data_IF_767611982023
#
_entry.id   IF_767611982023
#
_cell.length_a   1.000
_cell.length_b   1.000
_cell.length_c   1.000
_cell.angle_alpha   90.00
_cell.angle_beta   90.00
_cell.angle_gamma   90.00
#
_symmetry.space_group_name_H-M   'P 1'
#
loop_
_entity.id
_entity.type
_entity.pdbx_description
1 polymer ?
#
# COMPACT_ATOMS: atom_id res chain seq x y z
N UNK A 1 -11.37 -10.34 7.70
CA UNK A 1 -12.38 -9.45 7.58
C UNK A 1 -12.33 -8.48 8.59
N UNK A 2 -12.24 -6.99 7.98
CA UNK A 2 -12.68 -5.64 8.76
C UNK A 2 -13.83 -5.42 9.31
N UNK A 3 -14.02 -5.34 10.57
CA UNK A 3 -15.36 -5.32 11.20
C UNK A 3 -15.72 -4.01 11.14
N UNK A 4 -17.10 -3.26 11.22
CA UNK A 4 -17.56 -2.04 11.70
C UNK A 4 -16.59 -1.27 12.46
N UNK A 5 -16.14 -1.41 13.63
CA UNK A 5 -15.46 -0.68 14.51
C UNK A 5 -13.59 -0.28 13.78
N UNK A 6 -13.56 -0.82 13.16
CA UNK A 6 -11.71 -0.43 12.93
C UNK A 6 -12.32 0.05 11.35
N UNK A 7 -13.57 -0.32 10.56
CA UNK A 7 -13.97 0.52 9.24
C UNK A 7 -14.01 2.03 9.50
N UNK A 8 -15.04 2.44 10.65
CA UNK A 8 -14.79 3.96 11.26
C UNK A 8 -14.02 4.56 11.43
N UNK A 9 -12.74 3.65 12.15
CA UNK A 9 -11.39 4.61 12.78
C UNK A 9 -10.44 4.72 11.32
N UNK A 10 -10.52 4.02 10.23
CA UNK A 10 -10.18 4.02 8.70
C UNK A 10 -10.99 5.01 8.55
N UNK A 11 -12.56 5.45 8.22
CA UNK A 11 -12.99 6.55 7.69
C UNK A 11 -12.16 7.89 8.36
N UNK A 12 -12.19 7.95 9.43
CA UNK A 12 -12.12 8.83 10.17
C UNK A 12 -10.37 9.24 10.11
N UNK A 13 -9.34 8.34 10.13
CA UNK A 13 -8.03 8.51 9.84
C UNK A 13 -8.48 9.16 7.67
N UNK A 14 -9.10 8.57 7.49
CA UNK A 14 -8.86 9.25 5.98
C UNK A 14 -9.16 10.08 5.77
N UNK A 15 -10.22 11.11 6.65
CA UNK A 15 -10.67 12.27 6.37
C UNK A 15 -10.07 13.12 7.03
N UNK A 16 -9.45 12.94 7.89
CA UNK A 16 -8.08 13.60 8.88
C UNK A 16 -6.91 14.04 7.89
N UNK A 17 -6.56 12.80 7.56
CA UNK A 17 -5.65 12.77 6.42
C UNK A 17 -5.76 13.30 4.71
N UNK A 18 -7.10 12.72 4.30
CA UNK A 18 -7.45 13.36 3.34
C UNK A 18 -6.98 15.67 3.14
N UNK A 19 -7.60 16.27 4.62
CA UNK A 19 -7.39 17.20 4.87
C UNK A 19 -5.76 17.84 4.31
N UNK A 20 -5.19 16.94 5.01
CA UNK A 20 -3.64 17.48 4.99
C UNK A 20 -2.99 17.65 3.82
N UNK A 21 -3.57 16.17 3.10
CA UNK A 21 -2.67 16.11 1.87
C UNK A 21 -4.06 16.68 0.85
N UNK A 22 -4.93 17.59 1.10
CA UNK A 22 -5.33 18.33 0.24
C UNK A 22 -5.14 19.62 -0.47
N UNK A 23 -3.94 20.29 0.81
CA UNK A 23 -3.08 21.44 0.25
C UNK A 23 -2.11 20.98 -0.62
N UNK A 24 -1.90 20.07 -0.79
CA UNK A 24 -0.29 19.43 -1.68
C UNK A 24 -1.20 18.72 -3.14
N UNK A 25 -2.49 18.61 -2.77
CA UNK A 25 -3.30 18.15 -3.92
C UNK A 25 -3.86 19.05 -4.81
N UNK A 26 -4.14 20.25 -3.56
CA UNK A 26 -4.86 21.24 -4.69
C UNK A 26 -4.20 21.76 -5.77
N UNK A 27 -3.25 21.93 -5.28
CA UNK A 27 -2.16 22.33 -6.75
C UNK A 27 -2.08 21.63 -7.93
N UNK A 28 -3.04 20.35 -7.61
CA UNK A 28 -2.51 19.19 -9.18
C UNK A 28 -4.02 19.06 -9.54
N UNK A 29 -5.20 20.16 -8.68
CA UNK A 29 -6.53 20.09 -9.74
C UNK A 29 -7.44 18.08 -9.31
N UNK A 30 -6.94 17.70 -8.56
CA UNK A 30 -7.46 16.45 -8.19
C UNK A 30 -8.99 16.36 -7.37
N UNK A 31 -9.85 15.72 -7.63
CA UNK A 31 -10.87 15.40 -7.00
C UNK A 31 -10.75 14.53 -5.55
N UNK A 32 -11.33 15.60 -4.74
CA UNK A 32 -11.37 15.17 -3.11
C UNK A 32 -11.70 14.27 -2.93
N UNK A 33 -13.03 14.28 -3.07
CA UNK A 33 -13.71 13.10 -2.77
C UNK A 33 -12.96 11.44 -3.19
N UNK A 34 -11.97 11.86 -4.79
CA UNK A 34 -11.33 10.54 -5.06
C UNK A 34 -10.08 10.49 -4.15
N UNK A 35 -9.58 11.26 -3.78
CA UNK A 35 -8.11 11.62 -2.55
C UNK A 35 -8.66 10.68 -1.54
N UNK A 36 -10.38 10.88 -0.86
CA UNK A 36 -11.01 10.49 0.18
C UNK A 36 -11.03 8.25 -0.01
N UNK A 37 -11.86 8.55 -0.96
CA UNK A 37 -12.05 6.83 -1.51
C UNK A 37 -10.75 6.29 -1.45
N UNK A 38 -9.45 6.84 -2.02
CA UNK A 38 -8.31 6.03 -2.18
C UNK A 38 -7.37 5.69 -1.12
N UNK A 39 -7.71 6.70 -0.18
CA UNK A 39 -6.96 6.35 1.15
C UNK A 39 -7.83 5.59 1.85
N UNK A 40 -9.00 5.59 1.74
CA UNK A 40 -9.71 4.17 2.13
C UNK A 40 -9.57 3.07 1.69
N UNK A 41 -9.59 3.17 0.41
CA UNK A 41 -9.02 1.99 -0.52
C UNK A 41 -7.44 1.06 0.26
N UNK A 42 -6.83 2.26 0.50
CA UNK A 42 -5.51 1.85 0.95
C UNK A 42 -5.14 1.37 1.90
N UNK A 43 -5.88 1.68 2.76
CA UNK A 43 -6.17 1.99 4.55
C UNK A 43 -6.55 0.38 4.29
N UNK A 44 -8.06 0.26 3.96
CA UNK A 44 -8.64 -1.45 4.08
C UNK A 44 -7.66 -2.30 3.70
N UNK A 45 -7.00 -2.22 2.73
CA UNK A 45 -5.89 -3.24 1.43
C UNK A 45 -4.71 -3.71 2.70
N UNK A 46 -4.88 -2.61 3.29
CA UNK A 46 -3.11 -2.83 4.47
C UNK A 46 -4.04 -4.00 5.23
N UNK A 47 -4.88 -3.40 5.85
CA UNK A 47 -5.36 -4.21 6.97
C UNK A 47 -5.96 -5.58 6.54
N UNK A 48 -6.24 -5.63 5.54
CA UNK A 48 -6.72 -7.28 4.76
C UNK A 48 -5.49 -8.00 4.32
N UNK A 49 -4.44 -7.00 4.12
CA UNK A 49 -3.09 -7.79 3.86
C UNK A 49 -2.74 -8.32 5.57
N UNK A 50 -2.56 -7.89 5.95
CA UNK A 50 -1.76 -7.69 7.30
C UNK A 50 -3.00 -9.50 8.01
N UNK A 51 -4.33 -9.27 7.98
CA UNK A 51 -5.04 -10.61 8.57
C UNK A 51 -4.62 -11.69 7.40
N UNK A 52 -4.72 -11.39 6.36
CA UNK A 52 -4.33 -12.67 5.19
C UNK A 52 -3.03 -13.26 5.96
N UNK A 53 -2.12 -12.12 6.32
CA UNK A 53 -0.77 -12.50 6.65
C UNK A 53 -0.66 -13.75 8.09
N UNK A 54 -1.45 -13.40 8.93
CA UNK A 54 -1.60 -13.51 10.31
C UNK A 54 -2.11 -14.70 10.29
N UNK A 55 -3.06 -15.31 9.51
CA UNK A 55 -4.10 -16.28 8.98
C UNK A 55 -3.49 -17.37 8.29
N UNK A 56 -2.20 -17.02 7.75
CA UNK A 56 -1.40 -17.78 6.95
C UNK A 56 -0.04 -18.06 7.85
N UNK A 57 0.19 -17.54 9.24
CA UNK A 57 0.81 -18.18 10.43
C UNK A 57 2.23 -16.93 10.40
N UNK A 58 2.08 -15.50 9.16
CA UNK A 58 2.99 -14.90 9.58
C UNK A 58 3.40 -14.22 11.19
N UNK A 59 4.39 -13.78 11.12
CA UNK A 59 4.41 -13.50 12.33
C UNK A 59 4.93 -11.59 12.22
N UNK A 60 4.05 -10.76 12.46
CA UNK A 60 4.15 -9.55 12.23
C UNK A 60 4.40 -8.39 13.53
N UNK A 61 5.45 -8.15 13.30
CA UNK A 61 6.15 -7.23 14.40
C UNK A 61 5.41 -5.80 14.16
N UNK A 62 5.08 -4.89 13.07
CA UNK A 62 4.37 -3.53 13.54
C UNK A 62 3.15 -4.01 12.18
N UNK A 63 2.14 -4.26 12.86
CA UNK A 63 1.02 -4.14 11.81
C UNK A 63 0.91 -2.60 11.27
N UNK A 64 -0.09 -2.71 10.34
CA UNK A 64 -0.58 -1.28 10.27
C UNK A 64 -1.02 -0.50 11.00
N UNK A 65 -0.62 0.78 10.62
CA UNK A 65 -1.40 1.85 12.02
C UNK A 65 -2.26 2.87 11.36
N UNK A 66 -3.24 3.88 12.11
CA UNK A 66 -3.97 4.99 11.65
C UNK A 66 -2.93 6.36 11.92
N UNK A 67 -2.24 5.87 12.33
CA UNK A 67 -1.27 7.15 12.92
C UNK A 67 -1.15 8.54 12.12
N UNK A 68 -1.37 9.51 11.90
CA UNK A 68 -1.02 10.44 11.44
C UNK A 68 0.62 11.33 11.52
N UNK A 69 1.31 11.35 10.82
CA UNK A 69 2.63 11.66 10.81
C UNK A 69 3.12 12.84 9.63
N UNK A 70 3.43 13.90 10.35
CA UNK A 70 3.86 15.39 9.67
C UNK A 70 5.21 14.89 8.09
N UNK A 71 4.56 15.21 7.53
CA UNK A 71 4.95 14.98 5.79
C UNK A 71 6.71 14.40 6.24
N UNK A 72 7.52 15.11 6.67
CA UNK A 72 8.64 14.55 6.45
C UNK A 72 8.87 13.18 7.07
N UNK A 73 8.47 12.27 8.14
CA UNK A 73 9.11 11.56 8.89
C UNK A 73 8.53 9.73 8.48
N UNK A 74 7.61 9.67 7.58
CA UNK A 74 7.19 8.37 7.13
C UNK A 74 7.28 8.32 5.73
N UNK A 75 7.33 8.82 4.69
CA UNK A 75 6.95 9.08 3.34
C UNK A 75 7.97 7.84 3.22
N UNK A 76 8.35 6.76 3.49
CA UNK A 76 9.86 5.42 3.28
C UNK A 76 9.14 4.50 4.14
N UNK A 77 8.67 5.03 5.55
CA UNK A 77 8.20 3.29 6.22
C UNK A 77 7.46 2.37 5.84
N UNK A 78 8.18 1.64 5.80
CA UNK A 78 6.63 0.56 5.63
C UNK A 78 5.44 0.20 6.02
N UNK A 79 4.38 0.00 5.34
CA UNK A 79 2.86 -0.35 6.04
C UNK A 79 3.30 -1.12 6.91
N UNK A 80 4.00 -2.13 7.18
CA UNK A 80 3.99 -3.50 8.18
C UNK A 80 5.66 -3.93 7.97
N UNK A 81 5.85 -4.34 9.25
CA UNK A 81 7.36 -5.11 9.32
C UNK A 81 6.36 -6.96 9.86
N UNK A 82 7.56 -7.53 9.12
CA UNK A 82 7.03 -9.17 9.30
C UNK A 82 8.63 -9.24 9.94
N UNK A 83 8.48 -10.49 11.42
CA UNK A 83 9.54 -11.11 11.74
C UNK A 83 9.51 -12.74 11.40
N UNK A 84 8.85 -13.51 11.05
CA UNK A 84 8.76 -15.28 10.59
C UNK A 84 7.55 -15.31 10.07
N UNK A 85 7.61 -16.81 10.18
CA UNK A 85 6.17 -17.45 9.68
C UNK A 85 6.53 -18.75 10.68
N UNK A 86 5.12 -19.07 10.58
CA UNK A 86 5.33 -20.30 11.96
C UNK A 86 6.26 -20.22 12.83
N UNK A 87 6.84 -21.20 12.84
CA UNK A 87 7.94 -21.23 14.12
C UNK A 87 9.54 -20.42 13.68
N UNK A 88 9.36 -20.32 12.28
CA UNK A 88 10.83 -19.68 11.24
C UNK A 88 10.56 -18.56 11.78
N UNK A 89 11.79 -17.93 12.51
CA UNK A 89 12.21 -16.14 12.74
C UNK A 89 13.17 -16.24 11.52
N UNK A 90 12.95 -14.63 10.56
CA UNK A 90 13.61 -14.64 9.96
C UNK A 90 14.89 -13.98 10.45
N UNK A 91 15.95 -13.91 9.99
CA UNK A 91 17.84 -13.05 9.87
C UNK A 91 17.49 -11.91 9.89
N UNK A 92 16.90 -11.17 8.98
CA UNK A 92 16.43 -10.02 8.37
C UNK A 92 14.75 -9.66 9.06
N UNK A 93 14.23 -8.78 9.38
CA UNK A 93 12.90 -8.32 9.26
C UNK A 93 12.93 -8.05 7.88
N UNK A 94 11.50 -8.14 7.53
CA UNK A 94 10.72 -8.09 6.20
C UNK A 94 10.12 -6.64 6.47
N UNK A 95 10.18 -5.72 5.44
CA UNK A 95 9.60 -4.91 5.32
C UNK A 95 8.77 -4.42 4.42
N UNK A 96 7.42 -4.51 4.32
CA UNK A 96 6.53 -4.82 3.45
C UNK A 96 5.49 -3.63 3.27
N UNK A 97 5.72 -3.37 1.69
CA UNK A 97 5.24 -2.17 1.55
C UNK A 97 3.53 -2.30 0.31
N UNK A 98 2.63 -2.24 0.98
CA UNK A 98 1.11 -2.67 0.68
C UNK A 98 0.60 -1.55 -0.55
N UNK A 99 0.53 -2.02 -2.00
CA UNK A 99 -0.13 -1.54 -2.98
C UNK A 99 -1.91 -2.07 -3.04
N UNK A 100 -2.63 -1.07 -3.28
CA UNK A 100 -4.05 -1.56 -3.37
C UNK A 100 -4.24 -1.29 -4.72
N UNK A 101 -5.03 -1.98 -5.89
CA UNK A 101 -4.84 -2.14 -7.15
C UNK A 101 -6.74 -2.46 -7.47
N UNK A 102 -7.51 -1.36 -7.81
CA UNK A 102 -8.79 -1.45 -7.90
C UNK A 102 -9.33 -1.94 -8.64
N UNK A 103 -10.36 -3.22 -8.89
CA UNK A 103 -10.91 -3.95 -9.48
C UNK A 103 -10.95 -3.54 -11.68
N UNK A 104 -10.99 -2.63 -11.57
CA UNK A 104 -11.25 -1.59 -13.02
C UNK A 104 -9.77 -1.41 -13.34
N UNK A 105 -8.44 -1.31 -12.55
CA UNK A 105 -7.36 -1.09 -12.69
C UNK A 105 -7.02 -2.51 -13.30
N UNK A 106 -6.88 -3.86 -12.15
CA UNK A 106 -6.60 -5.69 -12.18
C UNK A 106 -7.65 -5.41 -13.67
N UNK A 107 -8.23 -5.01 -13.99
CA UNK A 107 -8.74 -5.91 -15.30
C UNK A 107 -8.32 -5.11 -16.37
N UNK A 108 -8.13 -4.10 -16.30
CA UNK A 108 -7.05 -3.50 -17.41
C UNK A 108 -5.37 -3.69 -17.87
N UNK A 109 -5.31 -4.02 -16.86
CA UNK A 109 -3.70 -3.87 -16.78
C UNK A 109 -3.06 -5.51 -15.90
N UNK A 110 -3.58 -6.19 -15.46
CA UNK A 110 -3.41 -7.34 -14.59
C UNK A 110 -2.96 -6.68 -12.87
N UNK A 111 -1.94 -7.48 -12.64
CA UNK A 111 -1.49 -7.72 -10.82
C UNK A 111 -0.21 -6.20 -11.40
N UNK A 112 -1.19 -5.14 -10.94
CA UNK A 112 0.45 -3.71 -11.49
C UNK A 112 0.05 -2.62 -10.03
N UNK A 113 1.14 -1.95 -9.97
CA UNK A 113 1.14 -0.52 -8.98
C UNK A 113 1.47 0.51 -9.39
N UNK A 114 1.70 1.44 -9.64
CA UNK A 114 2.24 2.95 -9.25
C UNK A 114 3.43 3.43 -8.28
N UNK A 115 3.87 3.96 -8.39
CA UNK A 115 4.70 4.59 -7.26
C UNK A 115 5.61 6.07 -8.42
N UNK A 116 5.92 6.88 -7.36
CA UNK A 116 6.53 7.71 -7.47
C UNK A 116 8.21 7.98 -8.29
N UNK A 117 8.55 8.12 -9.11
CA UNK A 117 9.49 7.95 -10.00
C UNK A 117 10.90 8.69 -8.90
N UNK A 118 10.67 8.96 -7.94
CA UNK A 118 11.27 9.39 -7.25
C UNK A 118 11.79 9.24 -5.70
N UNK A 119 10.62 8.00 -5.36
CA UNK A 119 10.53 7.28 -4.31
C UNK A 119 12.35 6.72 -3.80
N UNK A 120 12.22 6.67 -2.88
CA UNK A 120 13.76 6.25 -2.22
C UNK A 120 13.91 4.65 -3.00
N UNK A 121 12.88 3.77 -2.70
CA UNK A 121 13.08 2.39 -2.96
C UNK A 121 12.76 2.13 -4.49
N UNK A 122 12.64 3.00 -5.40
CA UNK A 122 13.17 3.34 -6.77
C UNK A 122 14.49 3.60 -7.21
N UNK A 123 14.98 4.24 -5.81
CA UNK A 123 16.19 4.29 -6.71
C UNK A 123 17.28 3.55 -5.68
N UNK A 124 17.08 2.96 -4.43
CA UNK A 124 17.90 2.41 -3.60
C UNK A 124 16.95 1.24 -3.21
N UNK A 125 16.56 0.02 -4.14
CA UNK A 125 16.01 -1.15 -3.69
C UNK A 125 17.04 -2.21 -2.48
N UNK A 126 15.89 -2.31 -1.84
CA UNK A 126 16.73 -3.16 -0.91
C UNK A 126 16.12 -4.75 -0.83
N UNK A 127 17.05 -5.72 -0.63
CA UNK A 127 16.58 -7.17 -0.14
C UNK A 127 15.71 -7.71 0.55
N UNK A 128 14.97 -6.79 1.70
CA UNK A 128 14.66 -6.98 2.79
C UNK A 128 13.19 -6.10 2.78
N UNK A 129 13.22 -5.57 1.72
CA UNK A 129 11.72 -4.70 1.33
C UNK A 129 11.06 -5.55 0.22
N UNK A 130 9.90 -5.37 0.38
CA UNK A 130 8.70 -6.24 -0.71
C UNK A 130 7.89 -5.37 -0.92
N UNK A 131 6.77 -5.56 -1.97
CA UNK A 131 5.46 -4.82 -2.63
C UNK A 131 4.49 -5.89 -2.36
N UNK A 132 3.59 -5.77 -1.51
CA UNK A 132 2.28 -6.53 -1.49
C UNK A 132 1.59 -5.73 -2.32
N UNK A 133 1.02 -6.93 -3.40
CA UNK A 133 -0.27 -5.75 -4.34
C UNK A 133 -1.59 -6.67 -3.72
N UNK A 134 -2.84 -6.02 -2.77
CA UNK A 134 -3.77 -6.37 -2.81
C UNK A 134 -4.76 -5.75 -3.31
N UNK A 135 -5.75 -6.67 -4.36
CA UNK A 135 -6.74 -6.40 -5.71
C UNK A 135 -7.94 -6.31 -4.58
N UNK A 136 -8.80 -5.04 -4.97
CA UNK A 136 -10.22 -4.65 -4.13
C UNK A 136 -10.92 -5.71 -5.30
N UNK A 137 -11.78 -6.18 -4.58
CA UNK A 137 -13.03 -6.94 -4.88
C UNK A 137 -14.21 -6.49 -5.08
N UNK A 138 -14.31 -5.52 -3.58
CA UNK A 138 -15.70 -4.57 -3.30
C UNK A 138 -14.83 -3.79 -2.35
N UNK A 139 -15.75 -3.27 -1.96
CA UNK A 139 -15.25 -1.68 -1.05
C UNK A 139 -14.71 -2.22 -0.39
N UNK A 140 -15.03 -3.81 0.59
CA UNK A 140 -14.63 -4.37 1.80
C UNK A 140 -13.93 -5.45 1.32
N UNK A 141 -13.71 -5.88 0.21
CA UNK A 141 -12.96 -6.93 0.10
C UNK A 141 -12.02 -7.23 -0.49
N UNK A 142 -10.60 -7.73 -0.68
CA UNK A 142 -9.93 -7.76 -1.12
C UNK A 142 -8.85 -8.73 -1.15
N UNK A 143 -8.51 -9.47 -2.06
CA UNK A 143 -7.54 -10.51 -2.14
C UNK A 143 -6.22 -10.17 -2.49
N UNK A 144 -5.69 -11.61 -2.26
CA UNK A 144 -3.62 -11.11 -2.36
C UNK A 144 -3.38 -11.68 -3.47
N UNK A 145 -2.87 -10.48 -4.58
CA UNK A 145 -2.33 -10.83 -5.87
C UNK A 145 -1.15 -11.13 -5.73
N UNK A 146 -0.01 -10.40 -5.44
CA UNK A 146 1.36 -10.96 -5.47
C UNK A 146 2.42 -10.33 -4.44
N UNK A 147 3.53 -11.15 -4.49
CA UNK A 147 4.81 -10.25 -3.51
C UNK A 147 5.54 -10.44 -4.54
N UNK A 148 6.72 -9.00 -4.51
CA UNK A 148 7.76 -9.58 -5.38
C UNK A 148 8.96 -8.16 -4.63
N UNK A 149 9.98 -8.37 -4.29
CA UNK A 149 11.06 -7.86 -3.63
C UNK A 149 11.27 -6.82 -4.38
N UNK A 150 11.90 -5.76 -3.59
CA UNK A 150 12.24 -4.31 -4.47
C UNK A 150 13.37 -4.63 -5.46
N UNK A 151 14.38 -5.63 -5.20
CA UNK A 151 15.12 -5.81 -5.92
C UNK A 151 14.78 -6.35 -7.26
N UNK A 152 13.70 -6.87 -7.39
CA UNK A 152 13.23 -7.96 -8.15
C UNK A 152 11.77 -7.21 -9.27
N UNK A 153 11.71 -5.97 -9.01
CA UNK A 153 10.96 -5.16 -9.54
C UNK A 153 11.32 -4.52 -10.74
N UNK A 154 10.58 -4.65 -12.04
CA UNK A 154 11.32 -3.93 -13.16
C UNK A 154 10.43 -2.40 -13.37
N UNK A 155 10.60 -1.55 -13.11
CA UNK A 155 10.06 -0.17 -13.37
C UNK A 155 9.43 -0.08 -15.02
N UNK A 156 9.08 0.34 -15.87
CA UNK A 156 8.41 0.98 -16.84
C UNK A 156 7.70 2.25 -16.61
N UNK A 157 7.43 3.05 -17.71
CA UNK A 157 6.30 4.05 -17.83
C UNK A 157 4.87 3.60 -17.76
N UNK A 158 4.37 4.25 -17.02
CA UNK A 158 3.05 3.94 -17.25
C UNK A 158 2.20 3.33 -18.15
N UNK A 159 0.97 2.95 -18.76
CA UNK A 159 0.31 2.93 -19.42
C UNK A 159 -0.90 4.19 -20.18
N UNK A 160 -0.88 4.84 -18.36
CA UNK A 160 -1.22 6.10 -18.42
C UNK A 160 -0.37 7.03 -18.85
N UNK A 161 -0.82 8.31 -19.40
CA UNK A 161 0.23 9.90 -19.09
C UNK A 161 0.12 10.21 -17.81
N UNK A 162 1.46 9.61 -16.67
CA UNK A 162 1.42 10.42 -15.46
C UNK A 162 2.83 10.34 -15.53
N UNK A 163 3.68 11.39 -15.81
CA UNK A 163 4.91 11.55 -16.09
C UNK A 163 5.88 11.33 -14.67
N UNK A 164 4.96 11.82 -13.57
CA UNK A 164 5.75 11.44 -12.28
C UNK A 164 5.68 10.24 -12.05
N UNK A 165 5.58 9.42 -12.30
CA UNK A 165 5.36 7.98 -12.10
C UNK A 165 6.09 6.84 -12.98
N UNK A 166 5.93 5.39 -12.28
CA UNK A 166 7.11 4.52 -12.74
C UNK A 166 5.78 3.74 -12.12
N UNK A 167 5.08 2.40 -13.14
CA UNK A 167 4.77 1.14 -13.09
C UNK A 167 5.24 -0.37 -12.98
N UNK A 168 4.92 -1.02 -12.17
CA UNK A 168 5.08 -2.72 -12.32
C UNK A 168 3.62 -3.12 -12.54
N UNK A 169 4.22 -4.08 -13.60
CA UNK A 169 3.55 -4.97 -14.19
C UNK A 169 4.28 -6.46 -13.92
N UNK A 170 3.21 -7.18 -13.24
CA UNK A 170 3.53 -8.65 -12.72
C UNK A 170 2.67 -9.72 -13.10
#
# INVERSE_FOLDING_TARGET
MIDYKLFKKIEKYAQLHSQSSIDHYRKRNQNTDKILINCIAGKIGEFECYYSMINAGYKIKSPPDLAIYPDDDKSHAADMICVGKNDILYENEKHIHIKTVSFNTFKNYGISFLIEANDRLVKYPKDNHFYSVMIEESLTSYRFGKWICSTDVIWMPPKMNLPSKLACYL
#
